data_IF_926570553145
#
_entry.id   IF_926570553145
#
_cell.length_a   1.000
_cell.length_b   1.000
_cell.length_c   1.000
_cell.angle_alpha   90.00
_cell.angle_beta   90.00
_cell.angle_gamma   90.00
#
_symmetry.space_group_name_H-M   'P 1'
#
loop_
_entity.id
_entity.type
_entity.pdbx_description
1 polymer ?
#
# COMPACT_ATOMS: atom_id res chain seq x y z
N UNK A 1 -11.43 11.44 -0.96
CA UNK A 1 -11.88 11.80 0.41
C UNK A 1 -11.36 12.17 1.92
N UNK A 2 -9.86 11.88 1.94
CA UNK A 2 -9.23 12.38 2.93
C UNK A 2 -9.29 14.39 2.36
N UNK A 3 -8.69 14.40 1.06
CA UNK A 3 -8.22 15.89 0.74
C UNK A 3 -9.32 16.52 0.93
N UNK A 4 -10.82 16.09 0.86
CA UNK A 4 -11.97 16.58 1.50
C UNK A 4 -12.38 16.97 2.61
N UNK A 5 -11.45 16.42 3.82
CA UNK A 5 -11.42 16.64 5.23
C UNK A 5 -12.08 15.44 5.65
N UNK A 6 -12.65 13.98 5.23
CA UNK A 6 -13.42 12.82 5.31
C UNK A 6 -12.13 11.42 5.46
N UNK A 7 -12.38 11.22 6.52
CA UNK A 7 -11.71 9.86 6.71
C UNK A 7 -12.32 8.26 6.40
N UNK A 8 -11.46 7.76 4.88
CA UNK A 8 -12.22 6.84 4.34
C UNK A 8 -12.65 5.78 5.34
N UNK A 9 -13.62 4.61 5.01
CA UNK A 9 -14.11 3.79 5.76
C UNK A 9 -12.92 3.01 6.40
N UNK A 10 -13.42 2.33 7.48
CA UNK A 10 -12.08 1.02 8.10
C UNK A 10 -12.01 -0.12 6.88
N UNK A 11 -10.78 0.02 6.84
CA UNK A 11 -10.00 -0.94 5.67
C UNK A 11 -8.43 -1.93 6.34
N UNK A 12 -8.21 -2.62 6.15
CA UNK A 12 -6.58 -3.25 6.44
C UNK A 12 -5.78 -2.06 5.91
N UNK A 13 -5.24 -1.52 6.53
CA UNK A 13 -4.14 -0.84 6.77
C UNK A 13 -3.12 -1.26 5.33
N UNK A 14 -3.36 -2.56 4.32
CA UNK A 14 -2.22 -2.88 3.84
C UNK A 14 -2.15 -2.33 2.28
N UNK A 15 -1.03 -1.94 2.08
CA UNK A 15 -0.58 -0.76 1.24
C UNK A 15 0.31 -1.15 -0.04
N UNK A 16 0.30 -1.05 -0.94
CA UNK A 16 1.38 -1.32 -2.10
C UNK A 16 0.92 -0.29 -3.30
N UNK A 17 2.37 0.19 -3.77
CA UNK A 17 2.15 1.35 -5.09
C UNK A 17 2.05 0.39 -6.54
N UNK A 18 0.97 0.94 -6.95
CA UNK A 18 0.82 0.49 -8.63
C UNK A 18 1.79 0.15 -9.12
N UNK A 19 2.60 1.06 -9.13
CA UNK A 19 4.05 0.42 -9.83
C UNK A 19 4.48 -0.92 -10.00
N UNK A 20 5.06 -1.39 -8.49
CA UNK A 20 5.18 -2.68 -7.84
C UNK A 20 3.72 -4.20 -8.52
N UNK A 21 2.86 -3.29 -8.10
CA UNK A 21 1.59 -4.22 -8.78
C UNK A 21 1.99 -4.84 -10.01
N UNK A 22 1.56 -3.47 -11.19
CA UNK A 22 2.38 -3.71 -12.72
C UNK A 22 3.75 -4.78 -12.98
N UNK A 23 4.59 -4.21 -12.09
CA UNK A 23 5.82 -5.44 -12.18
C UNK A 23 5.48 -6.89 -11.32
N UNK A 24 5.13 -6.68 -10.73
CA UNK A 24 4.45 -8.26 -10.13
C UNK A 24 4.13 -9.08 -11.32
N UNK A 25 2.85 -8.04 -11.92
CA UNK A 25 2.55 -8.93 -12.92
C UNK A 25 3.00 -9.15 -14.52
N UNK A 26 3.97 -8.44 -14.45
CA UNK A 26 4.76 -8.49 -15.39
C UNK A 26 5.60 -9.73 -15.31
N UNK A 27 6.75 -9.45 -14.10
CA UNK A 27 7.43 -10.49 -13.99
C UNK A 27 6.38 -12.02 -13.85
N UNK A 28 5.63 -12.30 -13.29
CA UNK A 28 4.34 -13.26 -13.19
C UNK A 28 4.12 -13.68 -14.67
N UNK A 29 4.29 -13.33 -15.57
CA UNK A 29 3.70 -13.57 -16.95
C UNK A 29 4.99 -14.33 -17.47
N UNK A 30 6.42 -13.91 -17.20
CA UNK A 30 7.54 -14.07 -17.74
C UNK A 30 8.01 -15.09 -17.19
N UNK A 31 7.38 -16.16 -15.91
CA UNK A 31 7.86 -16.95 -15.30
C UNK A 31 7.54 -18.75 -16.08
N UNK A 32 8.01 -19.80 -16.57
CA UNK A 32 7.83 -20.65 -17.07
C UNK A 32 6.58 -21.16 -15.98
N UNK A 33 5.80 -21.59 -16.90
CA UNK A 33 3.98 -22.03 -16.03
C UNK A 33 4.60 -23.17 -15.30
N UNK A 34 5.64 -24.12 -14.90
CA UNK A 34 5.87 -25.01 -14.17
C UNK A 34 6.54 -24.44 -13.07
N UNK A 35 6.83 -23.65 -12.94
CA UNK A 35 8.07 -22.80 -11.86
C UNK A 35 6.75 -22.02 -10.67
N UNK A 36 5.25 -21.71 -11.76
CA UNK A 36 4.41 -20.50 -11.05
C UNK A 36 3.73 -20.98 -9.91
N UNK A 37 3.47 -22.98 -9.91
CA UNK A 37 2.43 -23.40 -9.36
C UNK A 37 0.74 -23.17 -9.63
N UNK A 38 0.02 -23.64 -8.57
CA UNK A 38 -1.56 -22.39 -8.47
C UNK A 38 -1.55 -21.82 -7.38
N UNK A 39 -0.50 -21.56 -6.87
CA UNK A 39 -0.32 -20.89 -5.48
C UNK A 39 -0.25 -19.33 -5.84
N UNK A 40 -1.18 -18.27 -5.40
CA UNK A 40 -1.11 -16.74 -5.63
C UNK A 40 0.33 -16.31 -5.15
N UNK A 41 0.59 -14.74 -6.08
CA UNK A 41 1.63 -14.34 -5.13
C UNK A 41 0.77 -13.24 -4.32
N UNK A 42 1.20 -12.74 -2.86
CA UNK A 42 0.91 -11.46 -2.29
C UNK A 42 1.64 -11.32 -2.73
N UNK A 43 1.29 -9.55 -3.04
CA UNK A 43 2.37 -8.54 -2.94
C UNK A 43 2.13 -7.25 -2.05
N UNK A 44 2.92 -6.69 -0.85
CA UNK A 44 2.43 -5.79 -0.16
C UNK A 44 3.31 -4.89 0.34
N UNK A 45 3.57 -3.96 0.34
CA UNK A 45 4.49 -3.00 0.77
C UNK A 45 4.93 -2.56 2.24
N UNK A 46 3.62 -2.61 3.15
CA UNK A 46 3.66 -2.52 4.53
C UNK A 46 2.26 -1.99 4.94
N UNK A 47 2.37 -1.83 6.23
CA UNK A 47 1.51 -1.03 6.77
C UNK A 47 0.92 0.12 6.92
N UNK A 48 0.28 0.97 6.27
CA UNK A 48 0.37 2.21 6.06
C UNK A 48 -1.55 3.04 6.63
N UNK A 49 -1.75 2.99 7.50
CA UNK A 49 -2.57 3.86 8.14
C UNK A 49 -3.54 5.55 7.48
N UNK A 50 -4.33 5.52 7.78
CA UNK A 50 -5.02 6.47 7.61
C UNK A 50 -4.87 8.08 8.17
N UNK A 51 -4.46 7.90 9.50
CA UNK A 51 -3.56 8.79 10.39
C UNK A 51 -2.00 9.23 9.75
N UNK A 52 -1.58 7.92 9.46
CA UNK A 52 -0.15 8.24 9.00
C UNK A 52 -0.58 9.03 7.73
N UNK A 53 -1.66 8.87 6.63
CA UNK A 53 -1.76 9.47 5.51
C UNK A 53 -1.95 10.82 5.66
N UNK A 54 -2.96 11.32 6.50
CA UNK A 54 -3.43 12.49 6.94
C UNK A 54 -2.22 13.29 7.34
N UNK A 55 -1.44 12.39 8.17
CA UNK A 55 -0.21 13.07 8.66
C UNK A 55 1.01 13.60 7.95
N UNK A 56 1.01 12.80 6.26
CA UNK A 56 1.47 12.91 5.17
C UNK A 56 0.82 14.13 4.48
N UNK A 57 -0.37 14.50 4.48
CA UNK A 57 -1.47 15.63 3.61
C UNK A 57 -1.05 17.10 4.35
N UNK A 58 -1.36 17.03 5.78
CA UNK A 58 -0.74 17.92 6.70
C UNK A 58 0.50 18.37 6.53
N UNK A 59 1.15 17.68 5.51
CA UNK A 59 2.74 18.59 5.89
C UNK A 59 3.03 18.97 4.62
N UNK A 60 1.70 18.81 4.03
CA UNK A 60 1.99 19.47 2.90
C UNK A 60 0.82 20.88 2.18
N UNK A 61 0.73 21.85 2.66
CA UNK A 61 -0.04 22.86 2.84
C UNK A 61 -0.91 23.66 1.36
N UNK A 62 -2.21 23.32 1.50
CA UNK A 62 -2.64 23.52 0.35
C UNK A 62 -3.39 22.74 -0.24
N UNK A 63 -3.63 21.15 0.18
CA UNK A 63 -4.07 19.93 -0.13
C UNK A 63 -5.22 19.75 0.09
N UNK A 64 -5.60 20.12 1.70
CA UNK A 64 -6.96 19.77 2.35
C UNK A 64 -7.70 21.19 1.66
N UNK A 65 -8.69 20.34 1.11
CA UNK A 65 -9.99 21.59 0.75
C UNK A 65 -10.54 21.94 2.10
N UNK A 66 -10.57 21.22 3.40
CA UNK A 66 -11.01 21.46 4.64
C UNK A 66 -10.32 20.77 5.93
N UNK A 67 -10.37 21.08 6.79
CA UNK A 67 -10.10 20.52 8.23
C UNK A 67 -10.45 18.92 8.22
N UNK A 68 -9.53 18.33 8.17
CA UNK A 68 -9.44 16.60 9.14
C UNK A 68 -10.33 16.72 10.15
N UNK A 69 -11.74 15.60 9.57
CA UNK A 69 -12.24 15.37 10.96
C UNK A 69 -11.47 14.49 12.22
N UNK A 70 -11.65 13.88 13.25
CA UNK A 70 -11.08 12.67 13.89
C UNK A 70 -10.81 12.00 13.58
N UNK A 71 -10.10 10.89 13.10
CA UNK A 71 -10.06 9.55 13.42
C UNK A 71 -10.35 8.47 13.83
N UNK A 72 -10.98 7.77 13.47
CA UNK A 72 -11.57 6.58 13.94
C UNK A 72 -10.31 5.77 14.57
N UNK A 73 -10.48 5.01 15.71
CA UNK A 73 -9.66 3.99 16.19
C UNK A 73 -9.69 2.59 14.88
N UNK A 74 -8.87 1.96 15.01
CA UNK A 74 -8.56 0.34 14.24
C UNK A 74 -8.81 -0.25 15.46
N UNK A 75 -9.73 -1.33 15.26
CA UNK A 75 -9.49 -2.43 16.35
C UNK A 75 -8.40 -3.38 16.33
N UNK A 76 -7.54 -3.74 17.32
CA UNK A 76 -6.50 -4.39 17.10
C UNK A 76 -5.17 -3.74 16.93
N UNK A 77 -3.84 -4.50 17.14
CA UNK A 77 -2.76 -4.61 15.74
C UNK A 77 -2.96 -4.61 14.69
N UNK A 78 -2.26 -3.68 13.93
CA UNK A 78 -2.43 -4.18 12.54
C UNK A 78 -1.96 -5.62 11.81
N UNK A 79 -2.42 -6.40 10.93
CA UNK A 79 -1.70 -7.52 10.75
C UNK A 79 -0.77 -7.39 9.67
N UNK A 80 0.31 -8.13 9.59
CA UNK A 80 1.31 -8.51 8.53
C UNK A 80 0.87 -9.00 7.88
N UNK A 81 1.32 -9.34 6.46
CA UNK A 81 1.51 -9.80 4.98
C UNK A 81 2.68 -10.52 5.06
N UNK A 82 2.61 -11.78 4.67
CA UNK A 82 3.91 -12.35 4.45
C UNK A 82 3.81 -12.67 2.73
N UNK A 83 4.81 -11.70 2.17
CA UNK A 83 5.45 -11.63 0.83
C UNK A 83 5.98 -12.12 0.64
N UNK A 84 6.84 -13.14 1.25
CA UNK A 84 8.86 -13.75 1.02
C UNK A 84 8.72 -14.79 -0.54
N UNK A 85 7.37 -15.28 -0.57
CA UNK A 85 6.90 -16.02 -2.29
C UNK A 85 7.73 -15.00 -3.02
N UNK A 86 7.29 -13.67 -3.25
CA UNK A 86 7.17 -13.07 -4.04
C UNK A 86 8.42 -11.99 -4.25
N UNK A 87 9.46 -12.00 -2.78
CA UNK A 87 10.34 -11.52 -2.58
C UNK A 87 11.23 -12.58 -3.66
N UNK A 88 11.35 -14.14 -3.33
CA UNK A 88 11.94 -15.09 -3.88
C UNK A 88 11.71 -15.44 -4.83
N UNK A 89 10.61 -15.54 -5.58
CA UNK A 89 10.13 -16.06 -7.07
C UNK A 89 9.99 -14.85 -7.83
N UNK A 90 9.24 -13.91 -8.14
CA UNK A 90 9.38 -12.93 -8.53
C UNK A 90 10.84 -12.10 -8.78
N UNK A 91 11.58 -12.49 -7.71
CA UNK A 91 12.66 -11.11 -7.57
C UNK A 91 12.44 -9.86 -6.79
N UNK A 92 11.63 -9.66 -6.36
CA UNK A 92 11.76 -8.22 -5.37
C UNK A 92 12.68 -8.41 -4.44
N UNK A 93 13.60 -6.99 -4.53
CA UNK A 93 14.42 -6.89 -3.63
C UNK A 93 13.70 -6.01 -2.59
N UNK A 94 13.03 -5.32 -2.42
CA UNK A 94 11.97 -4.05 -1.72
C UNK A 94 11.05 -3.89 -2.41
N UNK A 95 9.71 -3.17 -1.96
CA UNK A 95 8.67 -2.88 -2.21
C UNK A 95 8.89 -0.99 -2.23
N UNK A 96 8.29 -0.07 -2.64
CA UNK A 96 8.09 0.70 -2.63
C UNK A 96 7.35 1.38 -1.22
N UNK A 97 7.84 2.16 -0.71
CA UNK A 97 7.80 2.81 0.64
C UNK A 97 5.81 3.05 0.78
N UNK A 98 5.08 3.31 1.10
CA UNK A 98 4.08 3.76 1.56
C UNK A 98 3.53 5.18 1.37
N UNK A 99 4.53 5.78 2.60
CA UNK A 99 5.31 7.00 2.48
C UNK A 99 5.44 7.65 0.70
N UNK A 100 6.55 7.15 0.50
CA UNK A 100 7.07 7.66 -1.18
C UNK A 100 5.71 7.41 -1.97
N UNK A 101 4.89 6.52 -2.26
CA UNK A 101 4.02 6.02 -2.61
C UNK A 101 2.65 7.20 -2.92
N UNK A 102 3.02 7.87 -1.29
CA UNK A 102 1.64 8.91 -0.80
C UNK A 102 2.52 10.51 -1.46
N UNK A 103 3.85 10.92 -1.31
CA UNK A 103 4.48 11.91 -2.42
C UNK A 103 3.83 11.97 -3.62
N UNK A 104 4.31 10.92 -4.35
CA UNK A 104 3.80 10.79 -5.75
C UNK A 104 2.55 11.19 -6.49
N UNK A 105 1.61 10.79 -5.49
CA UNK A 105 0.09 10.76 -5.84
C UNK A 105 -0.69 12.28 -5.84
N UNK A 106 0.10 13.40 -4.98
CA UNK A 106 -0.04 14.70 -4.70
C UNK A 106 0.77 15.50 -5.51
#
# INVERSE_FOLDING_TARGET
MLLSGIYPLISPPWVIDVRDVAKAHVLALELPRMEVGTKPFLVNAGNFTWEEAAEEIKSHPGLLKNPLEEAKDIPGPASYLDTSRAKEVLGFKEFIDPKKTTWWMI
#
